data_IF_972393065400
#
_entry.id   IF_972393065400
#
_cell.length_a   1.000
_cell.length_b   1.000
_cell.length_c   1.000
_cell.angle_alpha   90.00
_cell.angle_beta   90.00
_cell.angle_gamma   90.00
#
_symmetry.space_group_name_H-M   'P 1'
#
loop_
_entity.id
_entity.type
_entity.pdbx_description
1 polymer ?
#
# COMPACT_ATOMS: atom_id res chain seq x y z
N UNK A 1 -2.69 5.47 -13.17
CA UNK A 1 -2.05 3.96 -13.24
C UNK A 1 -3.36 3.26 -13.87
N UNK A 2 -3.65 2.16 -14.07
CA UNK A 2 -5.03 1.11 -14.88
C UNK A 2 -5.28 1.07 -13.40
N UNK A 3 -6.94 1.20 -13.48
CA UNK A 3 -8.14 0.85 -11.85
C UNK A 3 -8.17 -0.96 -12.47
N UNK A 4 -7.66 -1.50 -10.80
CA UNK A 4 -7.81 -3.42 -11.37
C UNK A 4 -9.49 -3.24 -10.99
N UNK A 5 -10.58 -2.55 -10.68
CA UNK A 5 -11.75 -2.59 -10.61
C UNK A 5 -12.75 -3.46 -11.55
N UNK A 6 -12.47 -2.95 -12.70
CA UNK A 6 -12.95 -3.90 -13.98
C UNK A 6 -12.77 -5.23 -14.06
N UNK A 7 -11.21 -5.42 -13.77
CA UNK A 7 -10.59 -6.69 -14.01
C UNK A 7 -11.11 -7.57 -12.84
N UNK A 8 -10.66 -7.12 -11.57
CA UNK A 8 -11.12 -7.80 -10.12
C UNK A 8 -13.01 -8.43 -10.60
N UNK A 9 -13.67 -7.08 -10.96
CA UNK A 9 -15.18 -8.05 -10.83
C UNK A 9 -15.16 -9.29 -11.72
N UNK A 10 -14.55 -8.93 -13.32
CA UNK A 10 -14.73 -10.79 -13.95
C UNK A 10 -13.93 -11.93 -13.27
N UNK A 11 -13.43 -11.68 -12.00
CA UNK A 11 -13.16 -12.83 -11.33
C UNK A 11 -14.06 -13.02 -10.18
N UNK A 12 -15.06 -12.43 -10.58
CA UNK A 12 -15.74 -12.28 -8.77
C UNK A 12 -15.69 -12.28 -7.57
N UNK A 13 -14.41 -11.55 -7.51
CA UNK A 13 -13.79 -11.06 -5.90
C UNK A 13 -14.24 -9.58 -5.58
N UNK A 14 -14.10 -9.38 -4.30
CA UNK A 14 -14.28 -8.40 -3.96
C UNK A 14 -13.54 -7.37 -3.94
N UNK A 15 -13.57 -5.91 -4.61
CA UNK A 15 -12.84 -4.97 -4.43
C UNK A 15 -13.15 -3.85 -3.66
N UNK A 16 -12.17 -3.28 -2.98
CA UNK A 16 -11.95 -2.31 -2.04
C UNK A 16 -11.29 -1.33 -2.25
N UNK A 17 -11.32 0.06 -2.78
CA UNK A 17 -10.08 0.74 -2.72
C UNK A 17 -10.21 2.05 -1.83
N UNK A 18 -9.50 2.12 -0.14
CA UNK A 18 -9.74 2.82 0.78
C UNK A 18 -8.97 4.14 0.75
N UNK A 19 -9.52 5.32 1.15
CA UNK A 19 -8.77 6.32 0.84
C UNK A 19 -8.11 6.76 2.25
N UNK A 20 -8.40 5.95 3.51
CA UNK A 20 -7.52 6.26 4.49
C UNK A 20 -6.59 4.59 4.88
N UNK A 21 -6.12 4.81 6.25
CA UNK A 21 -5.62 3.89 6.95
C UNK A 21 -6.53 2.91 8.08
N UNK A 22 -7.66 3.92 8.11
CA UNK A 22 -8.77 3.65 8.81
C UNK A 22 -9.40 2.49 8.10
N UNK A 23 -10.06 2.97 6.44
CA UNK A 23 -10.71 2.31 5.89
C UNK A 23 -10.19 0.83 5.21
N UNK A 24 -8.87 0.95 5.22
CA UNK A 24 -7.67 0.27 4.94
C UNK A 24 -7.90 -1.48 5.81
N UNK A 25 -8.07 -1.13 7.48
CA UNK A 25 -7.84 -1.29 8.35
C UNK A 25 -9.26 -2.53 8.31
N UNK A 26 -10.76 -1.57 8.00
CA UNK A 26 -11.97 -2.20 7.87
C UNK A 26 -11.64 -3.06 6.82
N UNK A 27 -11.64 -2.58 5.85
CA UNK A 27 -11.52 -3.40 4.47
C UNK A 27 -11.06 -5.10 4.85
N UNK A 28 -9.35 -4.66 6.02
CA UNK A 28 -8.53 -6.26 5.70
C UNK A 28 -9.49 -6.60 6.79
N UNK A 29 -10.00 -6.41 7.74
CA UNK A 29 -10.66 -6.82 8.85
C UNK A 29 -11.86 -8.31 8.20
N UNK A 30 -12.63 -7.20 7.33
CA UNK A 30 -13.75 -8.14 6.61
C UNK A 30 -13.37 -8.79 5.78
N UNK A 31 -12.19 -8.27 5.01
CA UNK A 31 -12.02 -9.60 3.79
C UNK A 31 -11.28 -10.64 4.86
N UNK A 32 -10.80 -10.35 6.02
CA UNK A 32 -10.28 -11.88 6.44
C UNK A 32 -11.41 -12.63 7.12
N UNK A 33 -12.32 -11.75 7.74
CA UNK A 33 -13.55 -12.90 8.17
C UNK A 33 -14.39 -13.54 6.99
N UNK A 34 -14.26 -13.28 5.76
CA UNK A 34 -15.40 -13.84 4.65
C UNK A 34 -14.23 -15.09 4.51
N UNK A 35 -13.43 -15.61 4.90
CA UNK A 35 -12.50 -16.57 4.19
C UNK A 35 -12.02 -16.58 2.58
N UNK A 36 -12.64 -15.62 2.06
CA UNK A 36 -12.33 -15.80 0.46
C UNK A 36 -11.54 -14.76 0.15
N UNK A 37 -11.19 -14.42 -1.09
CA UNK A 37 -10.02 -14.01 -2.14
C UNK A 37 -10.86 -12.27 -1.83
N UNK A 38 -10.17 -11.61 -1.50
CA UNK A 38 -10.73 -10.18 -1.54
C UNK A 38 -9.56 -9.41 -2.17
N UNK A 39 -9.65 -8.39 -2.87
CA UNK A 39 -8.73 -6.87 -3.51
C UNK A 39 -8.96 -5.85 -3.07
N UNK A 40 -7.97 -5.27 -2.15
CA UNK A 40 -7.79 -3.81 -1.63
C UNK A 40 -6.85 -3.30 -2.57
N UNK A 41 -7.16 -2.38 -3.22
CA UNK A 41 -6.47 -1.57 -4.23
C UNK A 41 -5.82 0.17 -2.85
N UNK A 42 -4.84 0.12 -2.90
CA UNK A 42 -4.22 1.02 -2.23
C UNK A 42 -3.45 1.84 -3.30
N UNK A 43 -3.91 3.07 -3.31
CA UNK A 43 -3.58 4.31 -3.99
C UNK A 43 -2.55 5.03 -3.27
N UNK A 44 -1.37 5.18 -3.62
CA UNK A 44 -0.43 6.41 -3.41
C UNK A 44 -0.57 7.42 -4.26
N UNK A 45 0.80 8.23 -3.76
CA UNK A 45 1.47 9.70 -4.44
C UNK A 45 2.45 9.00 -4.90
N UNK A 46 2.92 8.42 -6.13
CA UNK A 46 3.93 8.54 -6.59
C UNK A 46 5.40 9.60 -6.30
N UNK A 47 4.99 10.45 -6.56
CA UNK A 47 5.89 11.48 -6.06
C UNK A 47 6.34 11.83 -4.26
N UNK A 48 5.69 11.39 -3.74
CA UNK A 48 5.71 11.52 -2.71
C UNK A 48 6.31 10.05 -2.04
N UNK A 49 6.13 8.65 -2.38
CA UNK A 49 6.46 7.86 -2.03
C UNK A 49 8.44 7.90 -2.48
N UNK A 50 8.19 8.14 -3.48
CA UNK A 50 9.59 8.70 -4.29
C UNK A 50 10.38 9.59 -3.15
N UNK A 51 9.83 10.55 -2.86
CA UNK A 51 10.60 11.41 -1.90
C UNK A 51 10.72 11.33 -0.28
N UNK A 52 10.05 10.26 0.17
CA UNK A 52 10.46 9.21 1.63
C UNK A 52 11.14 8.25 1.34
N UNK A 53 11.02 7.69 0.43
CA UNK A 53 12.40 6.15 -0.09
C UNK A 53 14.05 7.76 -0.03
N UNK A 54 13.72 8.37 -0.72
CA UNK A 54 15.14 9.00 -0.87
C UNK A 54 15.38 9.33 0.24
N UNK A 55 14.43 10.11 1.25
CA UNK A 55 14.87 10.65 2.31
C UNK A 55 15.03 9.52 3.85
N UNK A 56 14.61 8.02 3.68
CA UNK A 56 14.93 7.47 4.72
C UNK A 56 16.39 6.78 3.96
N UNK A 57 16.87 6.30 2.63
CA UNK A 57 18.14 6.12 1.69
C UNK A 57 19.04 6.85 2.84
N UNK A 58 19.11 8.11 2.54
CA UNK A 58 20.04 8.98 3.16
C UNK A 58 20.16 9.04 4.71
N UNK A 59 19.02 8.37 5.36
CA UNK A 59 19.11 8.40 6.44
C UNK A 59 20.28 7.54 6.80
N UNK A 60 19.72 6.22 6.11
CA UNK A 60 20.63 4.79 6.60
C UNK A 60 22.00 5.21 6.06
N UNK A 61 22.47 5.90 4.47
CA UNK A 61 23.67 5.99 4.61
C UNK A 61 24.35 7.19 5.75
N UNK A 62 23.90 8.36 6.24
CA UNK A 62 24.23 9.22 7.15
C UNK A 62 24.61 8.29 8.60
N UNK A 63 23.96 7.17 8.44
CA UNK A 63 23.50 6.90 9.76
C UNK A 63 24.94 5.49 9.94
N UNK A 64 25.46 4.71 8.44
CA UNK A 64 26.58 3.79 8.36
C UNK A 64 28.05 4.91 8.19
N UNK A 65 27.85 6.61 7.46
CA UNK A 65 29.02 6.88 7.60
C UNK A 65 29.64 7.28 8.53
N UNK A 66 28.32 7.79 9.95
CA UNK A 66 28.91 7.58 11.26
C UNK A 66 29.05 6.71 12.08
N UNK A 67 29.46 5.67 12.03
CA UNK A 67 29.25 4.69 12.09
C UNK A 67 30.69 3.60 12.13
N UNK A 68 31.62 4.28 11.21
CA UNK A 68 32.67 4.18 10.83
C UNK A 68 34.13 5.18 11.10
N UNK A 69 33.72 6.03 12.21
CA UNK A 69 34.23 7.16 12.45
C UNK A 69 34.27 6.70 14.09
#
# INVERSE_FOLDING_TARGET
GLRFGAVVASFGLDHHQPGSAAEFAAALAAALETGRSAVIEVRTDRARNASEHRRLQQAIDDALAGAFH
#
